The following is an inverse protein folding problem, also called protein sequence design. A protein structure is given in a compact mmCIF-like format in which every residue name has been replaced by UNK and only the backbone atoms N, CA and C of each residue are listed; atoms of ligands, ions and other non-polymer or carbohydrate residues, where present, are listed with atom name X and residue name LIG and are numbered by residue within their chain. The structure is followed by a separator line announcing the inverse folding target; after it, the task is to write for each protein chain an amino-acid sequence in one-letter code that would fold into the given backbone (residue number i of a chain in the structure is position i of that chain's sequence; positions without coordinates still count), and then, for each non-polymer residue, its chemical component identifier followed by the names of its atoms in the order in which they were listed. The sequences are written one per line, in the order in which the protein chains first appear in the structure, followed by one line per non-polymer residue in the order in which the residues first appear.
data_IF_703658302294
#
_entry.id   IF_703658302294
#
_cell.length_a   1.000
_cell.length_b   1.000
_cell.length_c   1.000
_cell.angle_alpha   90.00
_cell.angle_beta   90.00
_cell.angle_gamma   90.00
#
_symmetry.space_group_name_H-M   'P 1'
#
loop_
_entity.id
_entity.type
_entity.pdbx_description
1 polymer ?
#
# COMPACT_ATOMS: atom_id res chain seq x y z
N UNK A 1 12.62 -70.70 17.35
CA UNK A 1 11.19 -70.09 17.17
C UNK A 1 11.40 -68.47 16.89
N UNK A 2 10.97 -68.29 15.60
CA UNK A 2 11.42 -66.70 14.95
C UNK A 2 9.88 -65.73 15.29
N UNK A 3 10.36 -64.63 16.20
CA UNK A 3 9.10 -63.56 16.09
C UNK A 3 8.95 -63.15 14.66
N UNK A 4 7.61 -63.18 13.95
CA UNK A 4 7.11 -62.80 12.74
C UNK A 4 7.24 -60.89 13.33
N UNK A 5 8.08 -60.03 12.40
CA UNK A 5 7.92 -58.50 12.60
C UNK A 5 6.62 -58.14 11.34
N UNK A 6 5.74 -57.99 11.55
CA UNK A 6 4.72 -57.36 11.01
C UNK A 6 5.45 -55.81 10.46
N UNK A 7 5.77 -55.58 9.39
CA UNK A 7 5.93 -54.06 8.55
C UNK A 7 4.62 -53.78 8.16
N UNK A 8 4.02 -52.72 8.81
CA UNK A 8 3.04 -51.91 8.23
C UNK A 8 3.57 -51.09 7.23
N UNK A 9 2.69 -50.85 6.00
CA UNK A 9 3.74 -50.57 4.61
C UNK A 9 3.33 -48.71 4.94
N UNK A 10 4.13 -47.99 4.71
CA UNK A 10 4.62 -46.20 4.47
C UNK A 10 3.32 -46.17 3.37
N UNK A 11 2.84 -45.44 3.44
CA UNK A 11 1.89 -44.44 2.89
C UNK A 11 2.72 -43.15 1.80
N UNK A 12 2.89 -43.65 0.85
CA UNK A 12 3.62 -42.64 -0.32
C UNK A 12 2.47 -41.66 -0.27
N UNK A 13 2.82 -40.67 0.35
CA UNK A 13 2.07 -39.52 0.40
C UNK A 13 2.21 -39.14 -1.29
N UNK A 14 0.99 -39.00 -1.86
CA UNK A 14 0.70 -38.95 -3.24
C UNK A 14 0.45 -37.51 -3.56
N UNK A 15 1.79 -36.95 -4.68
CA UNK A 15 0.89 -35.96 -5.98
C UNK A 15 0.37 -34.55 -4.94
N UNK A 16 1.27 -33.11 -4.95
CA UNK A 16 1.08 -32.09 -5.37
C UNK A 16 -0.36 -31.62 -6.11
N UNK A 17 -1.23 -30.67 -6.04
CA UNK A 17 -2.11 -30.36 -6.55
C UNK A 17 -2.19 -30.08 -7.82
N UNK A 18 -2.41 -30.48 -8.66
CA UNK A 18 -2.51 -30.38 -10.37
C UNK A 18 -3.35 -29.16 -10.78
N UNK A 19 -2.41 -27.97 -10.65
CA UNK A 19 -3.01 -26.77 -10.94
C UNK A 19 -3.76 -26.57 -12.27
N UNK A 20 -3.94 -27.55 -13.53
CA UNK A 20 -3.84 -27.69 -14.43
C UNK A 20 -5.71 -27.98 -14.60
N UNK A 21 -6.34 -27.97 -13.71
CA UNK A 21 -7.66 -28.06 -13.82
C UNK A 21 -8.59 -26.71 -13.72
N UNK A 22 -8.72 -26.64 -15.10
CA UNK A 22 -9.90 -25.13 -14.71
C UNK A 22 -10.85 -25.21 -14.03
N UNK A 23 -11.26 -25.23 -12.74
CA UNK A 23 -12.59 -24.56 -12.58
C UNK A 23 -13.34 -23.79 -13.47
N UNK A 24 -14.04 -24.16 -14.05
CA UNK A 24 -14.99 -23.22 -15.04
C UNK A 24 -14.23 -21.51 -15.63
N UNK A 25 -14.02 -21.93 -17.27
CA UNK A 25 -13.37 -20.48 -17.74
C UNK A 25 -14.66 -19.10 -17.10
N UNK A 26 -14.33 -18.14 -16.51
CA UNK A 26 -14.66 -17.23 -16.00
C UNK A 26 -13.83 -16.44 -17.19
N UNK A 27 -14.71 -16.67 -18.27
CA UNK A 27 -13.72 -15.71 -19.99
C UNK A 27 -13.60 -14.16 -19.81
N UNK A 28 -13.95 -13.28 -18.52
CA UNK A 28 -14.64 -11.89 -19.05
C UNK A 28 -13.54 -11.39 -17.82
N UNK A 29 -12.57 -11.49 -17.58
CA UNK A 29 -11.59 -10.33 -16.93
C UNK A 29 -10.82 -9.37 -18.47
N UNK A 30 -11.19 -7.98 -18.16
CA UNK A 30 -10.75 -7.18 -19.05
C UNK A 30 -9.88 -6.64 -18.31
N UNK A 31 -8.66 -6.12 -19.08
CA UNK A 31 -7.45 -5.13 -18.85
C UNK A 31 -7.38 -4.17 -19.69
N UNK A 32 -7.43 -2.88 -18.39
CA UNK A 32 -7.16 -1.52 -18.33
C UNK A 32 -5.85 -0.81 -18.11
N UNK A 33 -5.09 -0.25 -19.13
CA UNK A 33 -4.21 0.99 -18.77
C UNK A 33 -4.60 1.77 -17.98
N UNK A 34 -5.56 2.29 -17.90
CA UNK A 34 -6.29 3.73 -17.46
C UNK A 34 -7.65 3.22 -16.83
N UNK A 35 -8.72 3.77 -15.81
CA UNK A 35 -9.78 4.25 -15.21
C UNK A 35 -10.22 5.43 -16.12
N UNK A 36 -11.41 5.11 -17.08
CA UNK A 36 -12.07 6.07 -17.74
C UNK A 36 -13.60 5.90 -16.69
N UNK A 37 -14.45 6.95 -17.20
CA UNK A 37 -15.61 7.31 -15.85
C UNK A 37 -16.43 6.24 -16.30
N UNK A 38 -16.80 5.40 -17.59
CA UNK A 38 -17.57 4.40 -17.25
C UNK A 38 -16.80 3.35 -16.44
N UNK A 39 -15.81 2.91 -16.48
CA UNK A 39 -15.38 2.40 -15.34
C UNK A 39 -15.20 2.73 -13.58
N UNK A 40 -15.39 3.92 -13.78
CA UNK A 40 -15.24 4.33 -12.59
C UNK A 40 -16.40 4.25 -11.74
N UNK A 41 -17.91 4.37 -12.53
CA UNK A 41 -19.42 4.16 -12.24
C UNK A 41 -19.30 2.68 -11.70
N UNK A 42 -18.93 1.40 -12.33
CA UNK A 42 -18.85 -0.02 -12.25
C UNK A 42 -18.10 0.09 -10.88
N UNK A 43 -17.07 0.22 -10.77
CA UNK A 43 -15.97 0.23 -9.59
C UNK A 43 -16.75 1.05 -9.11
N UNK A 44 -17.00 1.72 -8.32
CA UNK A 44 -17.76 2.92 -7.24
C UNK A 44 -18.55 1.77 -6.42
N UNK A 45 -19.55 1.21 -7.64
CA UNK A 45 -20.68 0.12 -7.07
C UNK A 45 -20.07 -0.60 -6.30
N UNK A 46 -18.43 -1.49 -6.95
CA UNK A 46 -18.11 -2.75 -6.02
C UNK A 46 -17.57 -2.22 -4.52
N UNK A 47 -16.82 -0.76 -5.24
CA UNK A 47 -16.02 -0.54 -3.62
C UNK A 47 -16.93 -0.44 -3.00
N UNK A 48 -17.94 0.31 -2.77
CA UNK A 48 -19.56 0.51 -1.78
C UNK A 48 -19.58 -0.78 -1.59
N UNK A 49 -19.66 -1.89 -1.96
CA UNK A 49 -20.20 -2.78 -1.78
C UNK A 49 -19.30 -3.76 -0.79
N UNK A 50 -18.11 -3.77 -1.13
CA UNK A 50 -17.18 -4.30 -0.84
C UNK A 50 -16.93 -3.63 1.04
N UNK A 51 -16.80 -2.75 0.37
CA UNK A 51 -16.97 -1.90 1.89
C UNK A 51 -17.39 -1.86 2.85
N UNK A 52 -19.23 -1.69 2.28
CA UNK A 52 -20.08 -2.13 3.56
C UNK A 52 -19.82 -3.46 4.37
N UNK A 53 -19.33 -4.28 3.35
CA UNK A 53 -18.94 -5.88 4.24
C UNK A 53 -17.79 -6.07 4.91
N UNK A 54 -16.91 -5.38 4.32
CA UNK A 54 -15.48 -5.48 5.51
C UNK A 54 -15.35 -4.42 6.18
N UNK A 55 -15.90 -3.15 6.13
CA UNK A 55 -15.15 -2.15 7.05
C UNK A 55 -14.32 -1.41 6.68
N UNK A 56 -14.37 -1.33 6.23
CA UNK A 56 -13.33 -0.42 5.59
C UNK A 56 -12.98 -0.31 4.04
N UNK A 57 -12.57 0.36 3.21
CA UNK A 57 -11.71 0.90 2.25
C UNK A 57 -10.88 -0.57 1.36
N UNK A 58 -11.07 -0.78 0.07
CA UNK A 58 -10.27 -1.80 -0.75
C UNK A 58 -9.26 -1.76 -0.84
N UNK A 59 -8.78 -0.21 -1.52
CA UNK A 59 -7.98 0.29 -2.04
C UNK A 59 -7.45 1.20 -1.43
N UNK A 60 -5.99 1.11 -1.91
CA UNK A 60 -4.83 2.08 -0.77
C UNK A 60 -4.87 3.58 -2.14
N UNK A 61 -4.48 4.89 -1.79
CA UNK A 61 -5.19 5.78 -2.52
C UNK A 61 -3.40 6.18 -3.49
N UNK A 62 -2.41 5.63 -3.25
CA UNK A 62 -1.11 6.24 -3.97
C UNK A 62 -0.99 5.11 -5.13
N UNK A 63 -1.52 3.97 -5.10
CA UNK A 63 -1.72 3.17 -6.50
C UNK A 63 -3.01 3.41 -7.65
N UNK A 64 -3.93 3.82 -6.56
CA UNK A 64 -5.33 3.99 -7.19
C UNK A 64 -5.07 5.19 -8.38
N UNK A 65 -4.87 6.21 -7.31
CA UNK A 65 -4.32 7.67 -8.23
C UNK A 65 -3.34 7.62 -9.43
N UNK A 66 -2.75 6.67 -9.68
CA UNK A 66 -1.53 6.32 -10.84
C UNK A 66 -2.31 6.02 -11.87
N UNK A 67 -3.01 4.53 -11.40
CA UNK A 67 -4.32 3.75 -12.35
C UNK A 67 -5.05 5.21 -12.82
N UNK A 68 -6.21 5.79 -11.98
CA UNK A 68 -6.75 6.88 -12.61
C UNK A 68 -6.40 8.10 -13.47
N UNK A 69 -5.02 8.34 -13.18
CA UNK A 69 -3.86 9.48 -13.99
C UNK A 69 -3.67 8.63 -15.24
N UNK A 70 -3.75 7.11 -15.53
CA UNK A 70 -3.13 6.30 -16.72
C UNK A 70 -1.37 6.72 -16.71
N UNK A 71 -0.90 6.69 -15.49
CA UNK A 71 0.35 6.51 -15.26
C UNK A 71 1.07 5.08 -16.52
N UNK A 72 2.44 4.85 -16.16
CA UNK A 72 2.58 3.94 -16.73
C UNK A 72 2.95 3.06 -16.02
N UNK A 73 2.81 1.86 -16.20
CA UNK A 73 3.42 0.60 -15.20
C UNK A 73 1.96 0.38 -14.25
N UNK A 74 1.20 1.40 -14.43
CA UNK A 74 -0.02 0.79 -13.91
C UNK A 74 -1.36 0.23 -14.76
N UNK A 75 -2.04 -1.54 -13.86
CA UNK A 75 -2.41 -1.86 -14.54
C UNK A 75 -3.74 -2.22 -14.19
N UNK A 76 -4.97 -2.24 -14.59
CA UNK A 76 -6.25 -2.63 -13.96
C UNK A 76 -6.57 -3.63 -14.25
N UNK A 77 -7.19 -4.62 -13.68
CA UNK A 77 -8.37 -6.42 -14.61
C UNK A 77 -9.64 -5.93 -13.86
N UNK A 78 -10.88 -5.97 -14.78
CA UNK A 78 -11.94 -6.16 -14.08
C UNK A 78 -12.59 -7.28 -14.71
N UNK A 79 -13.60 -8.23 -13.55
CA UNK A 79 -13.83 -9.53 -13.89
C UNK A 79 -15.28 -9.35 -13.97
N UNK A 80 -15.79 -9.70 -15.05
CA UNK A 80 -17.70 -9.62 -15.35
C UNK A 80 -18.58 -10.94 -15.52
N UNK A 81 -19.27 -11.16 -14.17
CA UNK A 81 -20.30 -11.83 -14.50
C UNK A 81 -21.35 -11.34 -15.04
N UNK A 82 -22.05 -12.09 -15.84
CA UNK A 82 -23.76 -11.34 -16.80
C UNK A 82 -23.57 -9.91 -16.38
N UNK A 83 -22.73 -9.54 -17.25
CA UNK A 83 -21.87 -7.81 -17.59
C UNK A 83 -22.18 -7.35 -16.49
N UNK A 84 -21.79 -8.00 -15.56
CA UNK A 84 -21.88 -6.69 -13.53
C UNK A 84 -20.63 -6.88 -13.43
N UNK A 85 -19.74 -6.05 -12.92
CA UNK A 85 -18.66 -6.12 -12.48
C UNK A 85 -18.50 -6.95 -11.29
N UNK A 86 -17.74 -7.77 -11.36
CA UNK A 86 -17.88 -8.36 -9.75
C UNK A 86 -16.64 -8.87 -8.70
N UNK A 87 -15.31 -8.12 -9.82
CA UNK A 87 -13.99 -7.97 -9.05
C UNK A 87 -12.95 -7.28 -9.85
N UNK A 88 -12.56 -6.63 -9.01
CA UNK A 88 -11.69 -5.64 -9.53
C UNK A 88 -10.26 -5.92 -8.99
N UNK A 89 -9.21 -5.75 -9.85
CA UNK A 89 -7.63 -5.77 -9.15
C UNK A 89 -6.70 -4.42 -9.95
N UNK A 90 -5.88 -4.09 -9.02
CA UNK A 90 -5.01 -3.12 -9.54
C UNK A 90 -3.53 -3.67 -9.18
N UNK A 91 -2.27 -3.69 -10.28
CA UNK A 91 -1.10 -3.69 -10.19
C UNK A 91 0.04 -2.07 -10.56
N UNK A 92 0.59 -2.33 -9.02
CA UNK A 92 2.02 -0.90 -10.16
C UNK A 92 2.94 -1.80 -10.23
N UNK A 93 3.39 -1.97 -11.10
CA UNK A 93 5.02 -2.34 -11.64
C UNK A 93 5.91 -0.81 -11.02
N UNK A 94 7.03 -1.72 -10.76
CA UNK A 94 7.98 -0.63 -10.02
C UNK A 94 9.51 -1.26 -9.53
N UNK A 95 10.85 -0.88 -9.99
CA UNK A 95 11.97 -1.05 -9.53
C UNK A 95 12.39 -1.12 -7.87
N UNK A 96 12.55 -1.69 -6.79
CA UNK A 96 13.12 -1.72 -5.59
C UNK A 96 14.57 -2.50 -5.35
N UNK A 97 15.46 -1.95 -5.24
CA UNK A 97 16.43 -2.70 -4.27
C UNK A 97 16.93 -3.21 -5.77
N UNK A 98 16.83 -3.17 -7.09
CA UNK A 98 17.61 -3.49 -8.00
C UNK A 98 17.00 -4.85 -8.60
N UNK A 99 15.56 -4.93 -8.18
CA UNK A 99 14.49 -5.36 -8.54
C UNK A 99 13.24 -5.17 -9.40
N UNK A 100 12.67 -5.95 -10.58
CA UNK A 100 11.50 -5.70 -10.37
C UNK A 100 9.90 -6.33 -10.10
N UNK A 101 9.53 -5.55 -9.69
CA UNK A 101 8.19 -5.85 -8.57
C UNK A 101 7.06 -5.27 -9.22
N UNK A 102 6.01 -6.12 -8.66
CA UNK A 102 4.45 -5.93 -8.85
C UNK A 102 3.66 -5.95 -7.58
N UNK A 103 2.89 -4.56 -7.12
CA UNK A 103 2.68 -4.62 -6.20
C UNK A 103 1.03 -4.62 -6.50
N UNK A 104 0.11 -5.40 -5.73
CA UNK A 104 -1.19 -5.48 -6.55
C UNK A 104 -2.10 -5.19 -5.04
N UNK A 105 -3.66 -5.43 -5.41
CA UNK A 105 -4.90 -5.00 -4.41
C UNK A 105 -5.87 -5.12 -5.43
N UNK A 106 -6.60 -6.37 -4.92
CA UNK A 106 -8.15 -6.66 -5.06
C UNK A 106 -8.82 -6.13 -4.47
N UNK A 107 -10.54 -6.62 -5.11
CA UNK A 107 -11.84 -6.68 -4.18
C UNK A 107 -12.38 -8.01 -5.08
N UNK A 108 -13.43 -8.52 -4.63
CA UNK A 108 -14.78 -8.89 -5.00
C UNK A 108 -15.79 -9.11 -4.00
N UNK A 109 -16.86 -8.62 -5.10
CA UNK A 109 -18.18 -8.65 -4.48
C UNK A 109 -18.44 -9.31 -3.57
N UNK A 110 -19.31 -9.14 -2.72
CA UNK A 110 -19.67 -9.90 -0.97
C UNK A 110 -20.38 -11.12 -1.76
N UNK A 111 -21.52 -11.15 -2.63
CA UNK A 111 -22.46 -11.55 -3.02
C UNK A 111 -21.03 -12.91 -3.99
N UNK A 112 -20.39 -12.50 -4.52
CA UNK A 112 -19.10 -13.25 -5.49
C UNK A 112 -18.55 -13.88 -5.01
N UNK A 113 -17.99 -13.34 -3.53
CA UNK A 113 -17.06 -14.19 -3.11
C UNK A 113 -17.14 -16.10 -3.27
N UNK A 114 -15.86 -16.87 -3.10
CA UNK A 114 -15.95 -17.81 -2.96
C UNK A 114 -16.43 -18.73 -3.86
N UNK A 115 -15.90 -18.20 -5.15
CA UNK A 115 -16.65 -18.33 -6.80
C UNK A 115 -15.45 -18.24 -7.34
N UNK A 116 -14.39 -18.36 -6.79
CA UNK A 116 -13.14 -18.44 -7.51
C UNK A 116 -12.16 -17.11 -8.39
N UNK A 117 -13.37 -16.30 -7.95
CA UNK A 117 -12.70 -14.59 -9.09
C UNK A 117 -11.51 -13.71 -8.46
N UNK A 118 -11.17 -14.56 -6.89
CA UNK A 118 -9.84 -13.48 -6.65
C UNK A 118 -8.84 -14.31 -6.63
N UNK A 119 -9.06 -15.80 -6.98
CA UNK A 119 -7.66 -16.42 -7.72
C UNK A 119 -7.47 -16.36 -9.21
N UNK A 120 -9.07 -16.41 -9.94
CA UNK A 120 -9.23 -15.72 -11.23
C UNK A 120 -8.21 -14.30 -11.41
N UNK A 121 -8.44 -13.28 -10.76
CA UNK A 121 -7.62 -12.02 -10.82
C UNK A 121 -6.20 -12.23 -10.03
N UNK A 122 -6.11 -13.06 -9.18
CA UNK A 122 -4.18 -13.13 -8.67
C UNK A 122 -4.08 -13.88 -9.94
N UNK A 123 -4.42 -14.63 -10.48
CA UNK A 123 -3.57 -15.89 -11.46
C UNK A 123 -3.59 -14.86 -12.92
N UNK A 124 -4.37 -13.74 -13.29
CA UNK A 124 -4.01 -13.14 -14.36
C UNK A 124 -3.04 -11.71 -13.94
N UNK A 125 -2.60 -11.19 -11.93
CA UNK A 125 -1.21 -10.42 -11.82
C UNK A 125 -0.03 -11.11 -12.24
N UNK A 126 0.01 -12.04 -11.76
CA UNK A 126 1.10 -12.39 -11.92
C UNK A 126 1.50 -13.50 -13.38
N UNK A 127 0.63 -13.67 -13.92
CA UNK A 127 0.96 -13.43 -15.32
C UNK A 127 1.56 -12.49 -15.97
N UNK A 128 0.83 -11.14 -15.77
CA UNK A 128 1.16 -9.79 -16.39
C UNK A 128 2.98 -9.41 -15.29
N UNK A 129 2.93 -9.84 -14.07
CA UNK A 129 3.87 -10.01 -13.34
C UNK A 129 5.29 -10.65 -14.27
N UNK A 130 5.04 -11.72 -14.51
CA UNK A 130 5.87 -12.56 -15.71
C UNK A 130 6.00 -11.72 -16.99
N UNK A 131 5.19 -11.30 -17.36
CA UNK A 131 5.52 -10.73 -19.11
C UNK A 131 6.35 -9.43 -18.33
N UNK A 132 6.03 -8.61 -17.23
CA UNK A 132 7.23 -7.48 -17.20
C UNK A 132 8.69 -7.33 -17.11
N UNK A 133 8.52 -9.07 -16.52
CA UNK A 133 10.28 -9.56 -16.11
C UNK A 133 9.80 -9.66 -14.58
N UNK A 134 9.26 -9.14 -13.69
CA UNK A 134 9.01 -8.90 -12.63
C UNK A 134 9.64 -10.08 -11.63
N UNK A 135 10.55 -10.14 -10.67
CA UNK A 135 10.40 -11.74 -9.60
C UNK A 135 10.31 -11.51 -8.55
N UNK A 136 9.43 -9.96 -8.34
CA UNK A 136 7.97 -10.60 -7.28
C UNK A 136 6.88 -9.97 -7.45
N UNK A 137 5.87 -10.68 -6.66
CA UNK A 137 4.33 -9.81 -6.81
C UNK A 137 4.38 -9.45 -5.26
N UNK A 138 3.85 -8.08 -4.78
CA UNK A 138 3.64 -8.12 -3.68
C UNK A 138 2.03 -7.60 -3.57
N UNK A 139 1.35 -8.09 -2.52
CA UNK A 139 -0.17 -8.34 -2.43
C UNK A 139 -0.43 -7.86 -1.50
N UNK A 140 -1.22 -6.60 -0.91
CA UNK A 140 -1.61 -5.34 0.01
C UNK A 140 -2.81 -6.52 0.43
N UNK A 141 -3.10 -6.52 2.25
CA UNK A 141 -3.97 -7.42 2.77
C UNK A 141 -4.74 -6.30 3.71
N UNK A 142 -5.49 -5.18 3.48
CA UNK A 142 -5.83 -4.66 4.20
C UNK A 142 -6.41 -5.57 5.85
N UNK A 143 -6.83 -5.04 6.59
CA UNK A 143 -7.34 -5.71 7.99
C UNK A 143 -6.95 -6.49 8.51
N UNK A 144 -6.11 -7.35 7.74
CA UNK A 144 -5.60 -9.50 8.08
C UNK A 144 -6.66 -10.26 7.95
N UNK A 145 -7.99 -10.12 6.72
CA UNK A 145 -8.83 -10.94 6.73
C UNK A 145 -8.59 -12.47 6.81
N UNK A 146 -9.28 -13.65 7.18
CA UNK A 146 -9.13 -14.67 6.88
C UNK A 146 -9.61 -14.86 5.53
N UNK A 147 -9.83 -14.40 4.83
CA UNK A 147 -9.83 -14.37 3.45
C UNK A 147 -8.63 -13.66 2.51
N UNK A 148 -7.92 -12.67 2.91
CA UNK A 148 -6.47 -12.46 2.28
C UNK A 148 -5.75 -13.58 2.83
N UNK A 149 -5.64 -14.44 3.78
CA UNK A 149 -5.08 -15.40 4.33
C UNK A 149 -5.14 -16.07 3.51
N UNK A 150 -6.25 -17.28 3.59
CA UNK A 150 -6.62 -18.29 2.40
C UNK A 150 -5.92 -17.85 1.13
N UNK A 151 -6.78 -16.99 0.25
CA UNK A 151 -5.84 -16.71 -0.84
C UNK A 151 -4.06 -16.14 -1.20
N UNK A 152 -3.62 -15.78 0.10
CA UNK A 152 -1.90 -15.35 0.14
C UNK A 152 -1.66 -17.42 0.19
N UNK A 153 -2.27 -17.95 1.10
CA UNK A 153 -1.56 -19.54 1.44
C UNK A 153 -1.96 -20.37 -0.66
N UNK A 154 -3.26 -20.04 -0.89
CA UNK A 154 -3.59 -20.86 -1.95
C UNK A 154 -2.37 -20.79 -2.93
N UNK A 155 -1.84 -19.56 -3.01
CA UNK A 155 -0.78 -19.20 -3.75
C UNK A 155 0.65 -18.62 -3.67
N UNK A 156 0.72 -19.39 -2.31
CA UNK A 156 2.28 -19.52 -1.22
C UNK A 156 2.77 -18.13 -0.97
N UNK A 157 1.96 -17.52 -1.08
CA UNK A 157 2.78 -16.20 -0.34
C UNK A 157 3.51 -16.14 1.04
N UNK A 158 3.92 -15.77 0.92
CA UNK A 158 4.80 -15.54 2.57
C UNK A 158 4.51 -13.86 3.03
N UNK A 159 4.27 -13.82 4.02
CA UNK A 159 4.06 -12.21 5.06
C UNK A 159 5.50 -11.95 4.81
N UNK A 160 5.15 -10.63 4.72
CA UNK A 160 7.04 -9.82 4.63
C UNK A 160 7.01 -8.48 4.90
N UNK A 161 5.57 -7.60 4.80
CA UNK A 161 5.90 -6.68 5.86
C UNK A 161 4.40 -6.45 7.12
N UNK A 162 3.98 -5.76 7.87
CA UNK A 162 3.53 -5.41 8.44
C UNK A 162 3.19 -4.17 8.51
N UNK A 163 1.71 -3.04 8.06
CA UNK A 163 1.60 -1.87 8.33
C UNK A 163 1.03 -2.14 9.48
N UNK A 164 1.46 -1.20 10.16
CA UNK A 164 0.01 -1.01 11.94
C UNK A 164 -0.23 0.28 11.62
N UNK A 165 -1.62 0.40 11.89
CA UNK A 165 -2.48 1.26 11.77
C UNK A 165 -2.56 1.85 13.48
N UNK A 166 -2.13 3.20 13.91
CA UNK A 166 -2.15 3.77 14.79
C UNK A 166 -3.14 4.53 15.23
N UNK A 167 -4.04 4.78 16.20
CA UNK A 167 -5.27 5.58 16.39
C UNK A 167 -4.46 6.26 17.80
N UNK A 168 -5.20 7.43 17.82
CA UNK A 168 -5.53 8.41 19.20
C UNK A 168 -6.66 9.27 19.17
N UNK A 169 -7.03 9.44 20.23
CA UNK A 169 -8.49 10.39 20.68
C UNK A 169 -7.77 12.00 20.18
N UNK A 170 -8.31 12.81 19.37
CA UNK A 170 -8.43 14.17 19.38
C UNK A 170 -7.53 14.75 20.35
N UNK A 171 -6.95 15.69 19.97
CA UNK A 171 -6.35 16.78 21.11
C UNK A 171 -4.95 17.30 20.64
N UNK A 172 -4.75 18.33 21.54
CA UNK A 172 -2.94 18.99 21.56
C UNK A 172 -2.43 17.86 21.89
N UNK A 173 -0.91 18.03 21.32
CA UNK A 173 0.21 17.28 22.43
C UNK A 173 1.38 18.58 22.93
N UNK A 174 1.80 18.29 24.19
CA UNK A 174 2.75 19.38 24.57
C UNK A 174 3.71 19.46 23.56
N UNK A 175 4.09 20.68 23.15
CA UNK A 175 5.24 20.85 22.26
C UNK A 175 6.81 20.96 22.97
N UNK A 176 7.39 20.00 22.66
CA UNK A 176 8.55 19.99 23.76
C UNK A 176 9.81 21.84 22.90
N UNK A 177 10.70 22.36 23.63
CA UNK A 177 11.24 23.61 23.30
C UNK A 177 11.70 22.78 22.13
N UNK A 178 12.22 24.02 20.86
CA UNK A 178 12.13 23.79 19.60
C UNK A 178 13.42 23.55 19.60
N UNK A 179 14.25 22.55 19.04
CA UNK A 179 15.34 22.54 18.81
C UNK A 179 16.25 23.43 18.48
N UNK A 180 17.54 23.96 18.65
CA UNK A 180 18.09 25.36 18.56
C UNK A 180 17.64 25.54 17.00
N UNK A 181 17.99 26.47 16.06
CA UNK A 181 17.20 26.61 14.93
C UNK A 181 16.36 26.54 14.04
N UNK A 182 15.76 25.38 15.12
CA UNK A 182 14.28 25.45 14.41
C UNK A 182 13.40 26.11 14.22
N UNK A 183 12.57 26.68 13.39
CA UNK A 183 11.32 26.98 13.08
C UNK A 183 10.17 26.05 12.09
N UNK A 184 8.92 26.43 12.29
CA UNK A 184 8.29 25.73 11.69
C UNK A 184 7.08 26.50 10.63
N UNK A 185 7.02 26.44 9.65
CA UNK A 185 5.47 27.47 9.01
C UNK A 185 4.93 26.48 7.74
N UNK A 186 3.80 26.99 7.75
CA UNK A 186 3.02 26.09 6.35
C UNK A 186 3.56 26.72 4.89
N UNK A 187 3.36 25.17 4.22
CA UNK A 187 3.71 25.19 2.84
C UNK A 187 3.12 26.44 1.96
N UNK A 188 3.98 27.39 0.81
CA UNK A 188 3.42 28.09 0.49
C UNK A 188 3.30 27.48 -1.04
N UNK A 189 1.87 26.59 -1.81
CA UNK A 189 1.77 26.73 -2.95
C UNK A 189 2.66 27.59 -3.97
N UNK A 190 2.99 27.38 -4.85
CA UNK A 190 3.27 28.11 -6.08
C UNK A 190 4.82 28.17 -6.00
N UNK A 191 5.78 28.42 -4.73
CA UNK A 191 6.81 28.65 -4.12
C UNK A 191 7.54 27.51 -3.20
N UNK A 192 6.86 26.41 -2.93
CA UNK A 192 7.90 25.61 -1.98
C UNK A 192 7.74 23.81 -2.91
N UNK A 193 7.23 23.48 -3.84
CA UNK A 193 7.18 22.90 -4.73
C UNK A 193 8.50 22.10 -4.94
N UNK A 194 8.83 22.14 -5.47
CA UNK A 194 10.08 21.65 -5.81
C UNK A 194 11.15 21.41 -4.72
N UNK A 195 11.22 22.06 -3.89
CA UNK A 195 11.97 22.38 -2.52
C UNK A 195 10.79 21.18 -1.85
N UNK A 196 9.94 20.98 -1.30
CA UNK A 196 9.55 19.99 -0.77
C UNK A 196 9.97 18.84 -1.53
N UNK A 197 9.80 18.40 -2.71
CA UNK A 197 9.50 17.40 -3.90
C UNK A 197 11.24 17.09 -3.32
N UNK A 198 12.30 17.31 -3.52
CA UNK A 198 13.91 17.42 -2.92
C UNK A 198 13.84 16.79 -1.71
N UNK A 199 13.39 17.61 -0.69
CA UNK A 199 13.46 17.11 0.78
C UNK A 199 12.31 15.31 0.76
N UNK A 200 11.49 15.55 0.40
CA UNK A 200 10.92 14.59 0.54
C UNK A 200 11.43 12.91 -0.37
N UNK A 201 11.84 12.99 -1.41
CA UNK A 201 13.03 11.89 -1.77
C UNK A 201 14.03 11.84 -0.62
N UNK A 202 14.41 13.12 -0.22
CA UNK A 202 15.76 12.52 0.30
C UNK A 202 15.66 11.71 1.85
N UNK A 203 14.43 12.86 2.68
CA UNK A 203 13.75 11.92 3.84
C UNK A 203 13.75 10.29 3.72
N UNK A 204 12.61 10.30 2.20
CA UNK A 204 12.48 8.82 2.06
C UNK A 204 13.40 7.74 1.57
N UNK A 205 14.67 8.45 0.90
CA UNK A 205 15.70 7.74 0.08
C UNK A 205 15.35 5.99 0.51
N UNK A 206 15.21 5.53 -0.92
CA UNK A 206 14.81 3.60 -0.58
C UNK A 206 13.69 3.48 -0.23
N UNK A 207 12.73 4.30 0.34
CA UNK A 207 11.69 3.95 0.93
C UNK A 207 10.43 3.50 -0.54
N UNK A 208 10.10 2.43 -0.40
CA UNK A 208 9.13 2.01 -2.12
C UNK A 208 8.01 2.90 -2.35
N UNK A 209 7.38 3.01 -1.32
CA UNK A 209 5.71 3.89 -1.85
C UNK A 209 6.15 5.56 -1.58
N UNK A 210 7.10 6.32 -0.64
CA UNK A 210 7.58 7.18 -0.19
C UNK A 210 8.90 8.05 -1.24
N UNK A 211 9.66 7.53 -1.61
CA UNK A 211 10.97 7.73 -1.90
C UNK A 211 11.66 8.43 -2.95
N UNK A 212 10.31 7.59 -4.33
CA UNK A 212 10.44 8.52 -5.79
C UNK A 212 9.50 9.06 -6.11
N UNK A 213 8.89 10.02 -5.53
CA UNK A 213 7.84 11.07 -5.92
C UNK A 213 8.49 11.55 -6.96
N UNK A 214 7.13 11.67 -8.08
CA UNK A 214 7.38 12.62 -9.03
C UNK A 214 6.96 14.22 -8.69
N UNK A 215 7.03 15.10 -9.57
CA UNK A 215 6.29 16.20 -9.24
C UNK A 215 4.70 15.91 -10.11
N UNK A 216 4.56 15.13 -10.77
CA UNK A 216 3.00 14.51 -10.77
C UNK A 216 2.35 14.05 -9.75
N UNK A 217 3.11 12.91 -9.12
CA UNK A 217 2.69 12.45 -7.66
C UNK A 217 2.26 13.62 -6.69
N UNK A 218 3.35 14.49 -6.57
CA UNK A 218 3.02 15.41 -6.05
C UNK A 218 1.91 16.31 -5.98
N UNK A 219 2.11 16.80 -7.20
CA UNK A 219 0.79 17.71 -8.07
C UNK A 219 -0.51 16.80 -7.67
N UNK A 220 -0.65 15.48 -7.81
CA UNK A 220 -1.34 14.81 -7.95
C UNK A 220 -2.41 14.70 -6.04
N UNK A 221 -1.51 15.13 -5.13
CA UNK A 221 -1.71 14.92 -4.06
C UNK A 221 -2.32 16.30 -3.60
N UNK A 222 -1.84 17.74 -4.16
CA UNK A 222 -2.24 18.88 -4.33
C UNK A 222 -3.32 19.19 -4.69
N UNK A 223 -3.99 18.25 -5.76
CA UNK A 223 -5.15 18.62 -6.31
C UNK A 223 -6.60 17.75 -5.06
N UNK A 224 -6.27 16.66 -4.11
CA UNK A 224 -7.13 16.26 -3.69
C UNK A 224 -8.37 17.12 -3.02
N UNK A 225 -9.47 16.82 -2.38
CA UNK A 225 -10.54 17.73 -2.35
C UNK A 225 -10.08 17.80 -0.45
N UNK A 226 -9.50 16.79 0.31
CA UNK A 226 -9.04 17.07 1.31
C UNK A 226 -7.47 18.00 1.66
N UNK A 227 -6.95 18.44 0.42
CA UNK A 227 -5.70 18.94 0.65
C UNK A 227 -5.82 20.46 1.12
N UNK A 228 -5.10 21.26 1.83
CA UNK A 228 -5.07 22.71 2.85
C UNK A 228 -3.06 22.51 2.65
N UNK A 229 -2.97 23.75 1.96
CA UNK A 229 -1.52 24.35 2.28
C UNK A 229 -0.91 24.43 3.62
N UNK A 230 -1.80 25.03 4.81
CA UNK A 230 -1.83 24.98 6.03
C UNK A 230 -1.33 23.71 6.71
N UNK A 231 -1.88 22.56 6.50
CA UNK A 231 -1.88 21.09 6.69
C UNK A 231 -0.58 20.51 6.17
N UNK A 232 0.31 21.10 5.59
CA UNK A 232 1.60 20.74 5.08
C UNK A 232 2.68 21.87 5.84
N UNK A 233 3.22 20.92 6.92
CA UNK A 233 4.31 22.06 7.72
C UNK A 233 5.41 21.81 7.76
N UNK A 234 6.26 22.67 7.04
CA UNK A 234 7.48 22.67 7.15
C UNK A 234 8.93 22.96 8.25
N UNK A 235 9.39 22.14 8.45
CA UNK A 235 10.52 22.34 9.35
C UNK A 235 11.80 22.83 8.67
N UNK A 236 12.16 23.77 9.34
CA UNK A 236 13.34 24.12 9.00
C UNK A 236 14.14 24.31 9.80
N UNK A 237 15.72 24.42 9.92
CA UNK A 237 16.96 24.61 10.57
C UNK A 237 17.74 25.69 10.20
N UNK A 238 18.17 26.66 10.48
CA UNK A 238 18.41 28.05 10.22
C UNK A 238 18.49 28.23 9.21
N UNK A 239 17.12 27.86 8.67
CA UNK A 239 16.33 28.70 7.19
C UNK A 239 16.60 27.69 6.23
N UNK A 240 17.23 26.34 6.16
CA UNK A 240 17.59 24.85 5.68
C UNK A 240 16.61 24.34 5.85
N UNK A 241 15.35 23.88 4.77
CA UNK A 241 14.52 22.54 5.19
C UNK A 241 15.06 21.34 5.92
N UNK A 242 14.85 21.07 6.63
CA UNK A 242 15.09 19.97 7.59
C UNK A 242 14.23 18.64 7.66
N UNK A 243 12.83 19.12 7.64
CA UNK A 243 11.62 17.99 7.54
C UNK A 243 9.92 18.40 7.29
N UNK A 244 9.26 17.44 7.23
CA UNK A 244 7.93 17.97 7.03
C UNK A 244 7.08 17.32 8.12
N UNK A 245 5.63 17.89 8.32
CA UNK A 245 4.79 16.87 8.43
C UNK A 245 3.60 17.87 8.09
N UNK A 246 3.20 16.44 7.02
CA UNK A 246 1.88 16.50 6.25
C UNK A 246 0.67 16.28 7.31
N UNK A 247 -0.61 17.08 7.27
CA UNK A 247 -1.86 16.46 7.62
C UNK A 247 -2.40 16.28 6.68
N UNK A 248 -3.80 15.47 7.05
CA UNK A 248 -4.69 15.07 6.04
C UNK A 248 -6.23 14.82 6.89
N UNK A 249 -7.58 15.29 6.97
CA UNK A 249 -8.40 14.94 7.58
C UNK A 249 -9.30 15.00 6.37
N UNK A 250 -10.03 13.76 6.69
CA UNK A 250 -11.15 13.39 5.63
C UNK A 250 -12.12 12.75 6.32
N UNK A 251 -13.77 12.90 6.15
CA UNK A 251 -14.26 11.90 6.40
C UNK A 251 -14.31 10.71 5.62
N UNK A 252 -14.42 10.03 7.00
CA UNK A 252 -14.23 7.96 7.01
C UNK A 252 -15.50 7.19 7.59
N UNK A 253 -16.27 6.81 6.77
CA UNK A 253 -17.45 5.97 6.79
C UNK A 253 -16.99 4.99 7.77
N UNK A 254 -17.80 5.09 8.82
CA UNK A 254 -17.72 4.13 10.45
C UNK A 254 -16.12 4.47 11.10
N UNK A 255 -15.59 5.85 11.29
CA UNK A 255 -14.54 6.20 11.66
C UNK A 255 -15.17 7.83 11.86
N UNK A 256 -15.72 8.37 10.94
CA UNK A 256 -16.35 9.86 11.32
C UNK A 256 -15.74 10.88 10.72
N UNK A 257 -14.79 11.72 11.42
CA UNK A 257 -13.75 12.91 10.50
C UNK A 257 -12.16 12.60 11.21
N UNK A 258 -11.43 12.16 10.57
CA UNK A 258 -10.07 11.44 11.21
C UNK A 258 -9.69 12.59 10.43
N UNK A 259 -8.35 12.74 11.17
CA UNK A 259 -7.56 13.53 11.22
C UNK A 259 -6.05 12.83 10.65
N UNK A 260 -5.19 12.82 10.27
CA UNK A 260 -4.22 12.16 9.76
C UNK A 260 -2.68 12.33 9.67
N UNK A 261 -1.93 11.48 10.37
CA UNK A 261 -0.32 12.13 10.20
C UNK A 261 0.03 11.25 8.98
N UNK A 262 -0.21 11.95 8.09
CA UNK A 262 -0.14 11.55 5.95
C UNK A 262 1.13 11.17 6.19
N UNK A 263 1.64 12.26 5.95
CA UNK A 263 3.42 12.19 5.69
C UNK A 263 4.37 12.92 7.08
N UNK A 264 5.26 12.09 7.67
CA UNK A 264 6.17 13.02 8.78
C UNK A 264 7.54 12.43 8.36
N UNK A 265 8.37 12.90 8.28
CA UNK A 265 9.79 13.10 8.01
C UNK A 265 10.75 13.83 8.68
N UNK A 266 12.08 13.91 8.56
CA UNK A 266 13.28 14.73 8.97
C UNK A 266 14.47 14.32 7.73
N UNK A 267 15.27 14.93 7.47
CA UNK A 267 16.24 14.70 6.50
C UNK A 267 17.26 13.95 7.79
N UNK A 268 18.04 12.86 6.91
CA UNK A 268 18.94 12.53 8.15
C UNK A 268 20.38 12.77 8.52
N UNK A 269 20.71 14.14 7.97
CA UNK A 269 21.48 15.04 8.10
C UNK A 269 20.90 14.99 9.72
N UNK A 270 20.22 15.39 10.17
CA UNK A 270 19.03 16.48 11.28
C UNK A 270 19.16 15.14 12.66
N UNK A 271 18.90 13.87 12.61
CA UNK A 271 18.51 13.12 13.15
C UNK A 271 19.60 13.18 14.24
N UNK A 272 18.76 12.78 15.63
CA UNK A 272 19.68 12.81 17.15
C UNK A 272 19.39 14.19 17.65
N UNK A 273 18.20 15.30 17.25
CA UNK A 273 18.60 16.30 17.30
C UNK A 273 17.25 16.46 18.15
N UNK A 274 15.94 15.79 18.48
CA UNK A 274 14.80 15.57 18.94
C UNK A 274 13.44 15.82 18.13
N UNK A 275 13.89 16.19 16.95
CA UNK A 275 13.18 17.01 15.38
C UNK A 275 11.63 16.33 15.44
N UNK A 276 11.86 14.35 15.32
CA UNK A 276 10.72 13.58 15.25
C UNK A 276 9.95 14.15 16.36
N UNK A 277 9.77 14.13 17.70
CA UNK A 277 8.72 14.57 18.72
C UNK A 277 8.69 15.69 18.24
N UNK A 278 9.30 16.81 18.02
CA UNK A 278 8.79 18.28 18.04
C UNK A 278 7.88 18.45 17.17
N UNK A 279 8.57 17.79 16.07
CA UNK A 279 7.36 17.91 14.65
C UNK A 279 6.15 17.31 14.83
N UNK A 280 6.15 15.99 15.40
CA UNK A 280 4.86 15.81 15.68
C UNK A 280 3.84 16.32 16.76
N UNK A 281 4.53 16.34 18.03
CA UNK A 281 3.67 17.63 18.85
C UNK A 281 2.98 18.69 17.83
N UNK A 282 3.84 19.46 16.85
CA UNK A 282 3.25 20.42 16.45
C UNK A 282 2.41 20.21 15.26
N UNK A 283 2.36 19.06 14.91
CA UNK A 283 1.70 18.76 14.30
C UNK A 283 0.08 18.17 14.38
N UNK A 284 -0.03 17.89 15.90
CA UNK A 284 -1.05 17.04 16.64
C UNK A 284 -1.64 18.48 17.20
N UNK A 285 -0.98 19.34 17.96
CA UNK A 285 -1.40 20.58 18.10
C UNK A 285 -2.39 21.73 16.92
N UNK A 286 -1.67 21.50 15.89
CA UNK A 286 -2.13 22.06 14.60
C UNK A 286 -3.64 21.63 14.59
N UNK A 287 -3.46 20.19 14.27
CA UNK A 287 -4.98 19.51 13.75
C UNK A 287 -5.36 19.16 15.04
N UNK A 288 -5.79 19.98 16.12
CA UNK A 288 -6.43 19.89 17.12
C UNK A 288 -7.17 21.21 17.01
N UNK A 289 -6.82 21.80 16.24
CA UNK A 289 -7.95 23.46 16.12
C UNK A 289 -9.15 22.79 14.98
N UNK A 290 -9.13 21.42 14.04
CA UNK A 290 -9.65 20.66 13.18
C UNK A 290 -10.91 20.12 14.23
N UNK A 291 -11.88 19.95 13.84
CA UNK A 291 -12.97 19.42 14.26
C UNK A 291 -12.96 18.02 13.62
N UNK A 292 -12.10 16.73 14.66
CA UNK A 292 -11.84 15.05 13.99
C UNK A 292 -12.26 14.52 15.49
N UNK A 293 -12.86 13.57 15.48
CA UNK A 293 -13.10 12.50 15.92
C UNK A 293 -11.85 11.34 16.46
N UNK A 294 -10.88 11.28 15.57
CA UNK A 294 -9.48 10.46 16.13
C UNK A 294 -8.67 11.23 15.06
N UNK A 295 -7.54 10.61 15.51
CA UNK A 295 -6.19 11.02 14.79
C UNK A 295 -5.70 9.50 14.37
N UNK A 296 -5.22 9.62 13.14
CA UNK A 296 -4.68 8.10 12.62
C UNK A 296 -3.19 8.18 11.98
N UNK A 297 -2.53 7.51 12.34
CA UNK A 297 -1.12 7.04 11.69
C UNK A 297 -0.86 5.51 10.97
N UNK A 298 -0.18 5.39 10.31
CA UNK A 298 0.65 4.66 9.53
C UNK A 298 1.89 4.35 9.81
N UNK A 299 2.40 3.13 10.30
CA UNK A 299 3.94 2.92 10.48
C UNK A 299 4.14 1.56 10.26
N UNK A 300 5.64 1.56 9.28
CA UNK A 300 5.99 -0.51 8.95
C UNK A 300 6.31 -0.34 11.17
N UNK A 301 5.68 -1.98 10.79
CA UNK A 301 5.47 -2.48 12.18
C UNK A 301 7.69 -2.50 12.50
N UNK A 302 8.63 -2.90 11.81
CA UNK A 302 9.47 -2.84 11.57
C UNK A 302 10.63 -1.74 12.25
N UNK A 303 9.53 -0.34 12.09
CA UNK A 303 10.28 1.23 12.39
C UNK A 303 9.82 1.15 13.66
N UNK A 304 10.78 0.32 14.64
CA UNK A 304 10.40 0.29 16.16
C UNK A 304 10.41 1.54 17.01
N UNK A 305 11.08 2.41 16.42
CA UNK A 305 11.84 3.62 16.62
C UNK A 305 10.22 4.47 16.52
N UNK A 306 9.57 4.48 15.59
CA UNK A 306 8.54 5.48 14.84
C UNK A 306 7.65 5.00 15.86
N UNK A 307 7.41 3.57 16.01
CA UNK A 307 6.44 2.91 16.75
C UNK A 307 6.17 3.42 17.99
N UNK A 308 7.27 3.03 18.92
CA UNK A 308 7.52 4.16 20.00
C UNK A 308 7.42 5.18 20.31
N UNK A 309 7.82 5.78 19.38
CA UNK A 309 7.74 7.54 19.19
C UNK A 309 5.63 7.52 19.14
N UNK A 310 4.95 7.22 18.07
CA UNK A 310 3.87 7.21 18.40
C UNK A 310 2.99 6.61 19.54
N UNK A 311 3.27 5.84 20.18
CA UNK A 311 2.83 5.31 21.74
C UNK A 311 3.22 5.96 22.58
N UNK A 312 4.27 6.58 23.16
CA UNK A 312 4.60 7.69 23.95
C UNK A 312 3.62 9.06 23.50
N UNK A 313 2.87 9.31 22.83
CA UNK A 313 1.39 10.55 22.22
C UNK A 313 0.05 9.91 22.54
N UNK A 314 0.03 8.32 22.84
CA UNK A 314 -1.08 7.62 23.20
C UNK A 314 -1.88 7.87 22.16
N UNK A 315 -0.72 7.05 20.57
CA UNK A 315 -1.03 5.79 19.54
C UNK A 315 -1.54 4.72 20.12
N UNK A 316 -2.26 3.98 19.98
CA UNK A 316 -2.80 2.78 19.83
C UNK A 316 -2.87 2.30 18.59
N UNK A 317 -2.73 0.62 19.01
CA UNK A 317 -3.26 -0.73 17.90
C UNK A 317 -5.02 -0.18 17.40
N UNK A 318 -4.83 0.23 16.40
CA UNK A 318 -6.10 -0.08 15.73
C UNK A 318 -6.23 -0.89 15.18
N UNK A 319 -5.13 -1.56 14.03
CA UNK A 319 -5.62 -2.68 12.89
C UNK A 319 -4.33 -3.11 12.19
N UNK A 320 -3.89 -3.84 11.57
CA UNK A 320 -2.80 -3.94 11.10
C UNK A 320 -3.13 -4.21 8.92
N UNK A 321 -2.43 -4.28 8.23
CA UNK A 321 -2.17 -4.24 6.80
C UNK A 321 -1.04 -5.25 6.77
N UNK A 322 -1.77 -6.11 6.01
CA UNK A 322 -0.55 -7.31 5.64
C UNK A 322 0.11 -6.88 4.50
N UNK A 323 1.31 -6.78 3.91
CA UNK A 323 2.21 -7.40 2.46
C UNK A 323 2.31 -8.86 2.75
N UNK A 324 1.90 -9.45 1.94
CA UNK A 324 2.64 -10.93 1.14
C UNK A 324 3.03 -10.67 0.11
N UNK A 325 4.29 -11.40 -0.02
CA UNK A 325 5.06 -11.35 -1.19
C UNK A 325 5.40 -12.85 -1.91
N UNK A 326 5.26 -13.27 -3.31
CA UNK A 326 5.61 -13.91 -3.51
C UNK A 326 6.85 -13.99 -4.95
N UNK A 327 7.80 -14.54 -4.73
CA UNK A 327 9.31 -14.98 -5.48
C UNK A 327 8.35 -15.46 -6.72
N UNK A 328 8.74 -14.86 -8.22
CA UNK A 328 8.65 -15.48 -9.36
C UNK A 328 10.01 -16.41 -9.79
N UNK A 329 10.40 -17.01 -10.20
CA UNK A 329 11.43 -17.67 -10.68
C UNK A 329 11.91 -16.96 -11.78
N UNK A 330 13.46 -16.58 -12.10
CA UNK A 330 14.24 -15.79 -12.73
C UNK A 330 13.45 -16.76 -14.10
N UNK A 331 12.99 -15.91 -15.39
CA UNK A 331 12.94 -16.32 -16.71
C UNK A 331 14.16 -17.15 -17.36
N UNK A 332 14.26 -18.29 -17.09
CA UNK A 332 15.14 -19.03 -17.92
C UNK A 332 15.34 -18.01 -19.56
N UNK A 333 16.12 -17.69 -20.20
CA UNK A 333 16.87 -16.88 -21.24
C UNK A 333 16.06 -18.17 -22.16
N UNK A 334 15.30 -18.28 -23.55
CA UNK A 334 15.22 -18.87 -24.62
C UNK A 334 16.65 -19.41 -24.87
N UNK A 335 16.87 -20.84 -24.99
CA UNK A 335 18.20 -21.40 -25.57
C UNK A 335 18.48 -20.46 -26.79
N UNK A 336 19.77 -19.72 -26.53
CA UNK A 336 19.55 -19.96 -28.38
C UNK A 336 19.68 -20.19 -29.57
N UNK A 337 18.71 -19.69 -30.36
CA UNK A 337 18.81 -20.52 -31.30
C UNK A 337 19.69 -21.50 -32.03
N UNK A 338 20.27 -22.55 -32.36
CA UNK A 338 21.33 -23.39 -32.74
C UNK A 338 21.18 -22.36 -34.53
N UNK A 339 22.99 -21.75 -34.05
CA UNK A 339 23.49 -21.45 -34.98
C UNK A 339 23.20 -22.31 -36.09
N UNK A 340 23.13 -21.78 -37.38
CA UNK A 340 22.55 -22.42 -38.79
C UNK A 340 24.32 -22.59 -39.09
N UNK A 341 24.36 -24.13 -39.47
CA UNK A 341 25.57 -24.32 -40.04
C UNK A 341 25.29 -24.19 -41.34
N UNK A 342 26.37 -23.16 -41.64
CA UNK A 342 26.64 -23.18 -42.91
C UNK A 342 27.01 -24.37 -43.81
#
# INVERSE_FOLDING_TARGET
MTGESTKRPVREISQSPDWRNPLTPMQNVEVISRLEDEHMEELESLIVAAKAADGHEPFGEHKFLRLKRGADLAVGFMAYEDKRLVGYAHTLTFDAAGERRVSCELTVHPQFRRKGIGRTLLSHIIEHARSQGALRVELWAYNDSPASRAIASDFAFAETRRLLHMHRHPGPAPIPAPPEGASVRPFHPGADEEMWLDLNNRVFAGHPENGEWTMDDFSARLRQPWFRPEDLLILEIDGIPAGFHWLKVEEREGEGRVGEVYIIGAAPEYYGRGLGRFLLATGLTHLSKRDVDAVAVYVDQSNERAVALYESFEFHHHHVDILYSLTLPAQSNPPAAPAATD
#
